data_IF_023923230535
#
_entry.id   IF_023923230535
#
_cell.length_a   1.000
_cell.length_b   1.000
_cell.length_c   1.000
_cell.angle_alpha   90.00
_cell.angle_beta   90.00
_cell.angle_gamma   90.00
#
_symmetry.space_group_name_H-M   'P 1'
#
loop_
_entity.id
_entity.type
_entity.pdbx_description
1 polymer ?
#
# COMPACT_ATOMS: atom_id res chain seq x y z
N UNK A 1 -32.12 -25.37 0.69
CA UNK A 1 -30.79 -26.28 0.72
C UNK A 1 -29.75 -26.12 -0.06
N UNK A 2 -28.38 -26.05 0.44
CA UNK A 2 -27.54 -26.13 -0.37
C UNK A 2 -27.22 -27.29 -0.55
N UNK A 3 -26.65 -27.53 -2.09
CA UNK A 3 -26.39 -28.49 -2.65
C UNK A 3 -25.32 -29.23 -1.90
N UNK A 4 -25.21 -30.25 -1.13
CA UNK A 4 -24.29 -31.02 -0.40
C UNK A 4 -23.09 -31.53 -1.61
N UNK A 5 -22.05 -30.68 -2.04
CA UNK A 5 -21.25 -30.97 -2.94
C UNK A 5 -20.27 -32.39 -2.06
N UNK A 6 -20.09 -33.55 -2.63
CA UNK A 6 -19.12 -34.33 -2.01
C UNK A 6 -17.91 -33.55 -2.29
N UNK A 7 -16.76 -33.21 -1.33
CA UNK A 7 -15.78 -32.37 -0.79
C UNK A 7 -14.67 -33.41 -1.24
N UNK A 8 -13.68 -32.79 -2.46
CA UNK A 8 -12.54 -33.75 -2.60
C UNK A 8 -11.37 -34.05 -1.14
N UNK A 9 -10.71 -35.00 -1.48
CA UNK A 9 -10.27 -35.84 -0.67
C UNK A 9 -9.02 -34.65 0.20
N UNK A 10 -8.52 -34.72 1.59
CA UNK A 10 -7.35 -34.10 1.64
C UNK A 10 -6.13 -34.62 0.81
N UNK A 11 -5.76 -35.37 0.23
CA UNK A 11 -4.15 -35.66 -0.47
C UNK A 11 -4.89 -35.43 -1.85
N UNK A 12 -5.98 -34.90 -2.20
CA UNK A 12 -5.85 -34.22 -3.60
C UNK A 12 -5.12 -32.60 -3.37
N UNK A 13 -6.48 -32.23 -2.57
CA UNK A 13 -6.24 -31.00 -1.96
C UNK A 13 -5.27 -29.57 -1.10
N UNK A 14 -4.38 -30.76 -0.42
CA UNK A 14 -3.65 -30.31 0.67
C UNK A 14 -2.39 -30.53 0.55
N UNK A 15 -1.92 -30.34 -1.27
CA UNK A 15 -0.39 -30.38 -2.03
C UNK A 15 -0.52 -29.34 -1.51
N UNK A 16 1.17 -28.86 -0.93
CA UNK A 16 2.13 -27.70 -0.73
C UNK A 16 2.21 -27.21 -2.37
N UNK A 17 2.49 -27.66 -3.42
CA UNK A 17 2.01 -26.78 -4.84
C UNK A 17 1.00 -26.18 -4.87
N UNK A 18 -0.70 -27.06 -4.15
CA UNK A 18 -1.66 -26.24 -4.36
C UNK A 18 -2.19 -24.88 -3.62
N UNK A 19 -1.45 -25.84 -2.00
CA UNK A 19 -1.90 -24.61 -0.95
C UNK A 19 -0.76 -23.51 -0.96
N UNK A 20 0.43 -23.60 -1.48
CA UNK A 20 1.25 -22.23 -2.14
C UNK A 20 0.79 -21.29 -3.65
N UNK A 21 -0.34 -21.66 -4.34
CA UNK A 21 -1.06 -21.56 -5.36
C UNK A 21 -2.31 -21.19 -5.39
N UNK A 22 -2.80 -21.31 -4.09
CA UNK A 22 -4.30 -20.50 -3.84
C UNK A 22 -4.65 -19.13 -4.11
N UNK A 23 -4.56 -18.84 -5.01
CA UNK A 23 -5.32 -17.59 -5.66
C UNK A 23 -6.45 -17.04 -5.26
N UNK A 24 -6.32 -15.67 -5.10
CA UNK A 24 -7.55 -15.10 -4.37
C UNK A 24 -8.91 -15.57 -5.08
N UNK A 25 -9.56 -15.89 -3.63
CA UNK A 25 -11.22 -16.34 -3.87
C UNK A 25 -11.91 -15.07 -3.45
N UNK A 26 -13.41 -15.24 -3.79
CA UNK A 26 -14.54 -14.35 -3.95
C UNK A 26 -14.23 -13.76 -2.23
N UNK A 27 -13.90 -14.27 -1.09
CA UNK A 27 -13.44 -14.49 -0.03
C UNK A 27 -12.39 -13.26 0.53
N UNK A 28 -11.49 -13.10 -0.72
CA UNK A 28 -10.16 -12.04 -0.16
C UNK A 28 -10.86 -10.78 0.01
N UNK A 29 -10.87 -9.98 1.27
CA UNK A 29 -11.05 -8.82 1.76
C UNK A 29 -10.69 -7.70 0.98
N UNK A 30 -9.77 -8.02 -0.24
CA UNK A 30 -9.30 -6.82 -1.14
C UNK A 30 -10.61 -7.09 -2.17
N UNK A 31 -10.81 -8.19 -2.45
CA UNK A 31 -11.97 -8.23 -3.70
C UNK A 31 -13.62 -7.62 -2.84
N UNK A 32 -13.30 -7.64 -1.70
CA UNK A 32 -14.49 -7.42 -0.97
C UNK A 32 -14.62 -5.70 -1.26
N UNK A 33 -13.52 -4.77 -0.90
CA UNK A 33 -13.09 -3.54 -0.91
C UNK A 33 -13.06 -3.15 -2.21
N UNK A 34 -12.82 -3.74 -3.74
CA UNK A 34 -12.14 -3.21 -4.59
C UNK A 34 -14.00 -3.38 -5.55
N UNK A 35 -14.59 -4.49 -4.79
CA UNK A 35 -16.27 -4.29 -5.63
C UNK A 35 -16.77 -3.08 -4.94
N UNK A 36 -16.94 -2.77 -3.52
CA UNK A 36 -17.67 -1.86 -3.03
C UNK A 36 -17.10 -0.49 -3.87
N UNK A 37 -16.02 -0.05 -4.04
CA UNK A 37 -15.33 1.00 -3.84
C UNK A 37 -16.00 0.98 -6.08
N UNK A 38 -16.31 -0.04 -6.65
CA UNK A 38 -16.69 -0.21 -7.79
C UNK A 38 -18.13 0.29 -7.90
N UNK A 39 -18.67 -0.35 -6.85
CA UNK A 39 -20.71 -0.11 -6.58
C UNK A 39 -20.91 1.05 -6.20
N UNK A 40 -20.16 1.69 -5.10
CA UNK A 40 -20.25 3.29 -4.64
C UNK A 40 -19.70 3.96 -5.38
N UNK A 41 -19.42 3.69 -6.09
CA UNK A 41 -18.37 5.30 -7.25
C UNK A 41 -17.57 5.83 -6.33
N UNK A 42 -16.76 5.09 -5.46
CA UNK A 42 -15.68 6.01 -4.99
C UNK A 42 -15.28 7.06 -5.87
N UNK A 43 -14.80 7.90 -5.34
CA UNK A 43 -13.68 9.38 -5.97
C UNK A 43 -12.63 9.13 -5.42
N UNK A 44 -11.80 9.14 -6.46
CA UNK A 44 -10.18 9.81 -5.52
C UNK A 44 -9.72 10.92 -6.34
N UNK A 45 -8.95 11.46 -5.62
CA UNK A 45 -8.59 12.83 -5.79
C UNK A 45 -6.97 12.63 -6.35
N UNK A 46 -6.90 14.13 -7.29
CA UNK A 46 -5.40 13.88 -7.80
C UNK A 46 -4.61 13.76 -6.14
N UNK A 47 -3.16 12.85 -6.45
CA UNK A 47 -2.13 13.32 -5.46
C UNK A 47 -1.56 14.57 -4.85
N UNK A 48 -1.76 15.05 -3.76
CA UNK A 48 -1.08 15.74 -3.46
C UNK A 48 0.41 15.16 -3.41
N UNK A 49 1.49 16.01 -4.25
CA UNK A 49 2.47 15.22 -4.83
C UNK A 49 3.68 16.16 -4.08
N UNK A 50 4.45 16.11 -3.18
CA UNK A 50 5.44 16.61 -2.57
C UNK A 50 6.90 15.59 -1.96
N UNK A 51 7.29 15.37 -3.40
CA UNK A 51 8.47 14.11 -3.52
C UNK A 51 9.59 14.37 -4.87
N UNK A 52 10.31 15.02 -3.94
CA UNK A 52 11.45 15.75 -4.60
C UNK A 52 12.03 14.89 -5.66
N UNK A 53 13.28 14.99 -6.84
CA UNK A 53 13.39 14.12 -7.55
C UNK A 53 14.27 12.87 -7.54
N UNK A 54 15.10 12.64 -6.39
CA UNK A 54 15.01 12.01 -6.07
C UNK A 54 14.11 10.38 -5.53
N UNK A 55 12.56 10.72 -5.56
CA UNK A 55 11.88 10.05 -4.89
C UNK A 55 11.57 9.85 -3.83
N UNK A 56 12.14 11.06 -2.69
CA UNK A 56 12.07 11.70 -1.41
C UNK A 56 11.44 12.23 -0.92
N UNK A 57 10.21 12.50 0.38
CA UNK A 57 9.12 13.77 0.79
C UNK A 57 7.62 12.69 1.03
N UNK A 58 6.94 13.53 1.01
CA UNK A 58 5.83 12.73 1.39
C UNK A 58 4.52 13.27 -0.19
N UNK A 59 3.58 12.30 0.20
CA UNK A 59 2.42 12.44 -0.90
C UNK A 59 1.05 12.12 -0.29
N UNK A 60 0.10 12.67 -0.77
CA UNK A 60 -1.04 12.25 -0.06
C UNK A 60 -2.21 11.75 -1.05
N UNK A 61 -3.25 10.89 -0.73
CA UNK A 61 -4.23 9.87 -1.69
C UNK A 61 -5.34 10.06 -0.78
N UNK A 62 -6.65 11.32 -1.22
CA UNK A 62 -7.68 11.15 -0.97
C UNK A 62 -8.43 10.19 -1.74
N UNK A 63 -9.52 9.65 -0.98
CA UNK A 63 -10.57 9.14 -1.53
C UNK A 63 -11.83 9.33 -1.00
N UNK A 64 -12.71 9.59 -1.51
CA UNK A 64 -14.48 9.98 -0.82
C UNK A 64 -15.16 8.73 -1.48
N UNK A 65 -16.27 8.07 0.06
CA UNK A 65 -16.96 7.33 -0.34
C UNK A 65 -18.41 8.07 0.07
N UNK A 66 -19.48 7.40 0.38
CA UNK A 66 -20.52 8.00 -0.09
C UNK A 66 -21.10 9.02 1.01
N UNK A 67 -20.31 8.68 2.57
CA UNK A 67 -20.11 9.77 3.55
C UNK A 67 -18.96 10.42 4.31
N UNK A 68 -17.87 9.40 3.61
CA UNK A 68 -16.80 9.43 4.63
C UNK A 68 -15.47 9.94 3.53
N UNK A 69 -14.43 9.99 3.54
CA UNK A 69 -13.28 10.29 3.24
C UNK A 69 -12.17 10.05 3.72
N UNK A 70 -11.45 9.10 3.07
CA UNK A 70 -10.17 8.92 4.10
C UNK A 70 -8.79 9.06 3.24
N UNK A 71 -7.60 9.32 3.77
CA UNK A 71 -6.60 9.86 3.45
C UNK A 71 -5.20 9.36 3.55
N UNK A 72 -4.22 8.53 2.53
CA UNK A 72 -2.98 7.91 2.60
C UNK A 72 -2.12 9.13 2.90
N UNK A 73 -1.70 8.95 3.81
CA UNK A 73 -0.39 10.21 4.04
C UNK A 73 1.24 8.69 4.09
N UNK A 74 1.76 8.97 2.35
CA UNK A 74 3.10 8.42 1.98
C UNK A 74 4.05 9.30 2.30
N UNK A 75 5.32 8.70 3.32
CA UNK A 75 6.55 9.21 3.55
C UNK A 75 7.43 8.62 2.87
N UNK A 76 8.40 8.65 2.07
CA UNK A 76 9.82 8.34 1.46
C UNK A 76 10.15 8.89 1.56
N UNK A 77 11.40 7.89 2.51
CA UNK A 77 12.63 8.27 2.96
C UNK A 77 13.88 8.12 2.34
N UNK A 78 14.81 9.06 2.37
CA UNK A 78 16.76 8.62 2.17
C UNK A 78 16.77 7.83 2.77
N UNK A 79 16.92 6.31 2.65
CA UNK A 79 17.30 5.04 3.11
C UNK A 79 18.66 4.46 3.19
N UNK A 80 19.85 4.56 3.68
CA UNK A 80 20.92 4.13 2.91
C UNK A 80 21.16 2.46 2.97
N UNK A 81 21.74 2.23 1.86
CA UNK A 81 21.61 0.40 1.34
C UNK A 81 21.75 0.05 2.83
N UNK A 82 22.78 0.06 3.30
CA UNK A 82 23.56 -0.88 4.60
C UNK A 82 22.19 -0.75 6.46
N UNK A 83 21.24 0.44 5.81
CA UNK A 83 20.51 0.74 7.11
C UNK A 83 18.87 -0.81 6.35
N UNK A 84 18.95 -0.91 5.45
CA UNK A 84 18.20 -1.82 4.82
C UNK A 84 18.15 -2.98 5.38
N UNK A 85 16.69 -3.58 6.01
CA UNK A 85 16.45 -4.64 6.31
C UNK A 85 15.52 -5.28 6.38
N UNK A 86 14.87 -6.67 5.77
CA UNK A 86 13.75 -7.49 5.59
C UNK A 86 13.59 -7.46 7.32
N UNK A 87 13.73 -7.55 8.04
CA UNK A 87 13.47 -8.36 9.26
C UNK A 87 12.55 -7.40 10.11
N UNK A 88 11.69 -8.17 10.66
CA UNK A 88 10.55 -7.11 11.84
C UNK A 88 10.99 -6.04 12.31
N UNK A 89 12.72 -6.35 12.85
CA UNK A 89 12.96 -5.49 13.90
C UNK A 89 14.10 -4.66 13.15
N UNK A 90 13.77 -3.96 11.71
CA UNK A 90 14.55 -3.04 11.12
C UNK A 90 13.67 -1.77 11.75
N UNK A 91 14.86 -0.75 12.06
CA UNK A 91 15.10 0.40 12.15
C UNK A 91 14.39 1.64 11.47
N UNK A 92 14.30 1.12 10.37
CA UNK A 92 13.79 2.38 8.98
C UNK A 92 13.36 1.36 8.16
N UNK A 93 12.59 1.95 7.06
CA UNK A 93 12.03 1.57 5.84
C UNK A 93 12.05 2.74 5.09
N UNK A 94 11.88 2.07 3.73
CA UNK A 94 12.03 2.93 2.91
C UNK A 94 10.80 4.01 2.51
N UNK A 95 9.87 3.55 2.93
CA UNK A 95 8.19 4.05 2.97
C UNK A 95 7.63 3.81 4.63
N UNK A 96 6.88 4.81 5.04
CA UNK A 96 5.52 4.72 5.99
C UNK A 96 4.88 5.17 5.19
N UNK A 97 3.67 4.83 6.54
CA UNK A 97 2.32 5.02 5.52
C UNK A 97 1.38 5.30 6.88
N UNK A 98 0.19 6.31 6.77
CA UNK A 98 -0.37 5.90 7.50
C UNK A 98 -2.01 6.33 6.91
N UNK A 99 -3.48 6.00 7.40
CA UNK A 99 -4.43 6.14 6.68
C UNK A 99 -4.84 6.59 7.68
N UNK A 100 -5.33 8.36 7.07
CA UNK A 100 -6.06 9.26 8.25
C UNK A 100 -7.58 9.03 7.62
N UNK A 101 -8.65 9.65 9.11
CA UNK A 101 -9.70 9.23 8.31
C UNK A 101 -10.35 11.01 8.40
N UNK A 102 -10.71 10.81 7.12
CA UNK A 102 -10.85 12.19 6.61
C UNK A 102 -9.99 12.97 6.00
N UNK A 103 -9.86 14.58 5.72
CA UNK A 103 -8.73 15.17 4.53
C UNK A 103 -7.63 15.64 6.23
N UNK A 104 -6.15 14.89 6.50
CA UNK A 104 -5.67 15.90 7.20
C UNK A 104 -5.06 17.14 6.45
N UNK A 105 -4.90 17.98 8.21
CA UNK A 105 -4.60 19.32 7.89
C UNK A 105 -2.66 19.51 7.81
N UNK A 106 -2.39 20.44 7.31
CA UNK A 106 -0.87 20.92 7.26
C UNK A 106 -0.34 20.12 8.59
N UNK A 107 -1.07 20.57 9.42
CA UNK A 107 -0.58 20.33 10.97
C UNK A 107 -0.70 19.17 11.23
N UNK A 108 -1.38 18.37 10.69
CA UNK A 108 -1.44 16.93 11.09
C UNK A 108 -0.27 16.06 9.87
N UNK A 109 -0.17 16.67 8.87
CA UNK A 109 0.97 16.09 7.59
C UNK A 109 2.40 16.41 8.74
N UNK A 110 2.88 17.47 9.44
CA UNK A 110 3.76 17.81 10.17
C UNK A 110 4.02 17.19 11.54
N UNK A 111 3.04 16.92 12.12
CA UNK A 111 2.98 15.72 13.06
C UNK A 111 3.05 14.73 12.75
N UNK A 112 2.64 14.01 11.55
CA UNK A 112 2.97 12.56 11.13
C UNK A 112 4.28 12.63 10.27
N UNK A 113 4.72 13.45 9.93
CA UNK A 113 6.15 13.69 9.47
C UNK A 113 7.33 12.59 10.53
N UNK A 114 6.61 13.15 11.80
CA UNK A 114 7.70 13.20 12.78
C UNK A 114 7.44 12.36 13.39
N UNK A 115 6.18 11.31 13.68
CA UNK A 115 6.06 10.31 14.24
C UNK A 115 6.03 9.08 13.43
N UNK A 116 5.19 9.07 11.90
CA UNK A 116 4.83 7.86 11.51
C UNK A 116 6.36 6.71 11.19
N UNK A 117 7.48 7.77 11.20
CA UNK A 117 8.55 6.99 10.73
C UNK A 117 9.21 6.15 11.86
N UNK A 118 8.76 7.06 12.87
CA UNK A 118 9.33 5.88 14.16
C UNK A 118 8.79 4.70 14.67
N UNK A 119 7.70 4.48 14.48
CA UNK A 119 6.80 2.87 14.78
C UNK A 119 6.79 3.19 15.71
N UNK A 120 7.44 1.96 16.53
CA UNK A 120 7.66 1.66 18.13
C UNK A 120 7.86 3.22 18.90
N UNK A 121 8.77 3.62 18.53
CA UNK A 121 8.99 4.71 19.25
C UNK A 121 7.98 5.89 19.22
N UNK A 122 7.58 6.33 18.19
CA UNK A 122 6.30 7.26 17.23
C UNK A 122 4.77 6.99 18.04
N UNK A 123 4.14 8.12 17.61
CA UNK A 123 2.95 7.93 17.97
C UNK A 123 2.08 8.87 16.81
N UNK A 124 0.78 8.04 16.09
CA UNK A 124 -0.42 8.70 15.77
C UNK A 124 -1.43 8.88 16.54
N UNK A 125 -2.22 9.70 16.11
CA UNK A 125 -3.90 9.52 17.32
C UNK A 125 -4.92 9.15 16.63
N UNK A 126 -6.15 9.65 17.01
CA UNK A 126 -7.53 8.52 17.10
C UNK A 126 -7.68 8.70 15.44
N UNK A 127 -7.24 9.84 14.79
CA UNK A 127 -7.59 10.18 13.32
C UNK A 127 -7.06 9.39 12.69
N UNK A 128 -5.77 8.96 13.03
CA UNK A 128 -5.09 7.91 11.91
C UNK A 128 -5.87 6.50 11.96
N UNK A 129 -6.17 5.86 11.08
CA UNK A 129 -7.07 4.30 11.40
C UNK A 129 -5.86 3.39 10.82
N UNK A 130 -5.08 3.55 10.52
CA UNK A 130 -3.74 2.73 10.40
C UNK A 130 -2.48 2.80 10.15
N UNK A 131 -1.62 2.52 10.64
CA UNK A 131 -0.32 2.79 10.14
C UNK A 131 0.83 1.65 9.64
N UNK A 132 1.77 1.66 8.57
CA UNK A 132 2.24 0.96 7.96
C UNK A 132 3.87 1.34 7.12
N UNK A 133 4.40 0.30 6.70
CA UNK A 133 5.92 0.04 6.41
C UNK A 133 6.37 -0.46 5.70
N UNK A 134 7.20 -0.68 4.73
CA UNK A 134 7.89 -1.13 3.33
C UNK A 134 8.59 -0.95 2.38
N UNK A 135 9.27 -1.44 2.38
CA UNK A 135 10.77 -1.58 1.97
C UNK A 135 10.78 -1.73 -0.34
N UNK A 136 12.14 -1.28 -0.46
CA UNK A 136 11.53 -1.28 -2.21
C UNK A 136 12.66 -2.64 -2.27
N UNK A 137 12.41 -3.23 -3.41
CA UNK A 137 12.27 -4.84 -4.33
C UNK A 137 14.10 -4.44 -4.74
N UNK A 138 14.89 -4.99 -3.50
CA UNK A 138 16.50 -4.94 -3.87
C UNK A 138 16.52 -5.71 -5.71
N UNK A 139 15.29 -6.30 -5.75
CA UNK A 139 15.64 -7.18 -7.29
C UNK A 139 15.21 -6.37 -8.59
N UNK A 140 13.73 -5.83 -8.14
CA UNK A 140 13.30 -4.97 -9.07
C UNK A 140 13.35 -3.55 -9.07
N UNK A 141 13.26 -3.02 -8.20
CA UNK A 141 13.20 -1.19 -7.99
C UNK A 141 13.90 -0.97 -9.18
N UNK A 142 15.10 -0.43 -8.89
CA UNK A 142 16.22 -0.19 -9.70
C UNK A 142 16.34 -0.36 -11.17
N UNK A 143 16.06 -1.57 -11.31
CA UNK A 143 15.87 -2.61 -13.16
C UNK A 143 14.19 -2.20 -13.54
N UNK A 144 13.79 -1.56 -12.45
CA UNK A 144 12.12 -0.95 -13.34
C UNK A 144 12.50 0.32 -13.97
N UNK A 145 13.20 0.93 -13.15
CA UNK A 145 13.03 2.85 -13.17
C UNK A 145 13.90 2.82 -14.03
N UNK A 146 15.41 2.19 -14.13
CA UNK A 146 16.44 1.95 -15.27
C UNK A 146 15.58 1.87 -16.31
N UNK A 147 14.80 1.00 -16.85
CA UNK A 147 14.23 0.20 -17.97
C UNK A 147 13.19 1.48 -18.50
N UNK A 148 12.31 1.79 -17.79
CA UNK A 148 11.49 2.66 -17.99
C UNK A 148 12.50 4.35 -18.41
N UNK A 149 12.87 4.75 -17.79
CA UNK A 149 14.21 5.83 -17.94
C UNK A 149 15.12 5.74 -18.95
N UNK A 150 15.01 4.59 -19.63
CA UNK A 150 15.88 4.15 -21.27
C UNK A 150 14.78 4.38 -22.05
N UNK A 151 13.11 4.74 -21.63
CA UNK A 151 12.01 4.52 -22.90
C UNK A 151 11.43 2.71 -23.31
N UNK A 152 11.92 1.78 -22.71
CA UNK A 152 11.47 0.25 -22.58
C UNK A 152 10.62 0.12 -21.37
N UNK A 153 10.02 -1.19 -21.84
CA UNK A 153 9.44 -1.53 -20.89
C UNK A 153 9.93 -2.33 -20.26
N UNK A 154 9.85 -3.09 -18.66
CA UNK A 154 10.65 -4.15 -18.38
C UNK A 154 10.17 -5.31 -18.65
N UNK A 155 11.05 -6.31 -18.37
CA UNK A 155 10.04 -7.71 -18.99
C UNK A 155 9.62 -8.69 -17.87
N UNK A 156 8.24 -8.74 -18.54
CA UNK A 156 7.00 -9.09 -17.77
C UNK A 156 7.58 -10.79 -16.94
N UNK A 157 8.11 -11.83 -17.23
CA UNK A 157 9.15 -12.84 -16.82
C UNK A 157 9.32 -12.16 -15.58
N UNK A 158 10.25 -11.60 -15.83
CA UNK A 158 10.96 -11.10 -14.25
C UNK A 158 10.35 -10.17 -13.82
N UNK A 159 9.47 -9.20 -13.46
CA UNK A 159 7.87 -9.00 -12.81
C UNK A 159 7.43 -10.40 -12.43
N UNK A 160 7.16 -11.18 -12.89
CA UNK A 160 5.90 -12.36 -12.46
C UNK A 160 7.06 -13.10 -11.22
N UNK A 161 8.02 -13.19 -11.73
CA UNK A 161 9.39 -13.87 -10.81
C UNK A 161 8.91 -13.60 -9.30
N UNK A 162 9.18 -11.97 -9.64
CA UNK A 162 9.51 -11.50 -7.85
C UNK A 162 8.02 -10.67 -7.73
N UNK A 163 6.99 -10.36 -8.14
CA UNK A 163 5.42 -10.27 -8.31
C UNK A 163 5.83 -8.69 -7.30
N UNK A 164 6.48 -8.35 -7.02
CA UNK A 164 6.74 -6.54 -6.28
C UNK A 164 7.77 -5.47 -6.48
N UNK A 165 6.97 -4.51 -6.36
CA UNK A 165 7.90 -3.29 -6.61
C UNK A 165 8.55 -2.57 -5.15
N UNK A 166 7.48 -2.71 -4.43
CA UNK A 166 7.61 -2.24 -2.88
C UNK A 166 6.86 -3.51 -1.85
N UNK A 167 7.59 -4.09 -0.84
CA UNK A 167 6.89 -5.37 -0.20
C UNK A 167 7.05 -4.17 1.31
N UNK A 168 5.23 -4.14 1.66
CA UNK A 168 4.67 -3.75 3.42
C UNK A 168 5.18 -5.09 3.65
N UNK A 169 5.75 -4.32 5.32
CA UNK A 169 6.14 -5.59 6.33
C UNK A 169 5.22 -5.63 7.13
N UNK A 170 3.99 -4.64 7.64
CA UNK A 170 3.27 -4.61 8.61
C UNK A 170 1.97 -3.37 8.24
N UNK A 171 0.96 -4.11 8.13
CA UNK A 171 -0.31 -3.00 8.25
C UNK A 171 -1.19 -2.81 10.07
N UNK A 172 -0.83 -2.02 10.81
CA UNK A 172 -1.45 -1.87 11.86
C UNK A 172 -2.46 -1.03 11.74
N UNK A 173 -3.62 -1.68 12.91
CA UNK A 173 -4.67 -0.79 13.80
C UNK A 173 -5.29 -0.81 14.73
N UNK A 174 -6.08 -0.47 15.08
CA UNK A 174 -7.24 -1.10 16.22
C UNK A 174 -6.49 -0.76 17.58
N UNK A 175 -6.04 0.57 17.41
CA UNK A 175 -5.67 1.16 18.81
C UNK A 175 -3.81 1.38 18.35
N UNK A 176 -3.36 0.39 18.40
CA UNK A 176 -1.73 0.05 18.00
C UNK A 176 -1.44 1.60 17.64
N UNK A 177 -0.21 2.28 18.50
CA UNK A 177 1.09 2.87 18.14
C UNK A 177 -0.28 4.31 18.50
N UNK A 178 -1.31 4.21 18.82
CA UNK A 178 -2.26 5.23 19.26
C UNK A 178 -3.34 5.87 18.19
N UNK A 179 -3.21 4.55 17.70
CA UNK A 179 -4.05 4.72 15.81
C UNK A 179 -5.73 4.28 16.55
N UNK A 180 -6.74 4.78 16.19
CA UNK A 180 -7.96 4.80 15.93
C UNK A 180 -8.15 3.16 16.56
N UNK A 181 -9.58 3.12 17.46
CA UNK A 181 -9.88 2.04 17.91
C UNK A 181 -10.63 1.21 17.08
N UNK A 182 -11.06 0.08 16.94
CA UNK A 182 -12.26 -0.40 16.21
C UNK A 182 -13.47 -0.07 16.73
N UNK A 183 -13.60 0.33 17.97
CA UNK A 183 -15.16 0.77 17.97
C UNK A 183 -15.28 2.05 17.41
N UNK A 184 -14.74 2.38 17.31
CA UNK A 184 -14.84 4.31 15.98
C UNK A 184 -15.43 4.04 14.81
N UNK A 185 -14.88 2.82 13.99
CA UNK A 185 -15.32 2.63 12.72
C UNK A 185 -16.04 1.61 12.96
N UNK A 186 -16.65 0.73 13.83
CA UNK A 186 -17.49 -0.67 14.11
C UNK A 186 -18.87 -0.25 13.08
N UNK A 187 -19.22 0.86 13.26
CA UNK A 187 -20.92 1.25 12.91
C UNK A 187 -20.70 1.54 11.28
N UNK A 188 -19.66 2.13 10.76
CA UNK A 188 -19.76 2.39 9.68
C UNK A 188 -19.47 1.15 8.37
N UNK A 189 -20.75 1.41 7.84
CA UNK A 189 -20.94 0.08 7.07
C UNK A 189 -19.78 -0.27 5.79
N UNK A 190 -19.04 0.72 5.33
CA UNK A 190 -17.05 0.38 4.76
C UNK A 190 -16.56 -0.07 5.43
N UNK A 191 -16.28 -0.05 6.58
CA UNK A 191 -15.26 -0.40 7.77
C UNK A 191 -15.92 -1.51 8.43
N UNK A 192 -17.09 -2.01 8.14
CA UNK A 192 -17.66 -3.36 9.06
C UNK A 192 -16.83 -4.63 8.67
N UNK A 193 -16.81 -4.89 7.67
CA UNK A 193 -15.80 -6.21 7.30
C UNK A 193 -14.38 -5.96 7.92
N UNK A 194 -14.27 -7.49 8.07
CA UNK A 194 -12.86 -7.10 8.23
C UNK A 194 -11.66 -6.77 7.54
N UNK A 195 -10.87 -6.15 8.23
CA UNK A 195 -9.51 -5.47 7.31
C UNK A 195 -9.72 -4.51 6.55
N UNK A 196 -11.39 -4.11 6.58
CA UNK A 196 -11.24 -2.66 5.37
C UNK A 196 -10.19 -1.77 5.29
N UNK A 197 -9.90 -1.12 6.37
CA UNK A 197 -9.06 0.04 6.55
C UNK A 197 -7.76 -0.42 6.22
N UNK A 198 -6.83 -1.48 6.66
CA UNK A 198 -6.00 -2.11 5.81
C UNK A 198 -5.95 -2.25 4.75
N UNK A 199 -7.24 -2.58 4.13
CA UNK A 199 -6.80 -3.30 2.96
C UNK A 199 -7.56 -1.83 2.03
N UNK A 200 -7.30 -0.46 2.73
CA UNK A 200 -7.54 0.59 2.03
C UNK A 200 -6.62 1.31 1.96
N UNK A 201 -5.64 0.68 2.78
CA UNK A 201 -4.39 1.66 3.07
C UNK A 201 -3.14 0.46 2.13
N UNK A 202 -3.15 -0.73 2.26
CA UNK A 202 -2.58 -0.76 0.88
C UNK A 202 -2.87 -0.56 -0.76
N UNK A 203 -4.16 -1.12 -0.63
CA UNK A 203 -4.63 -0.51 -1.88
C UNK A 203 -3.99 1.23 -2.62
N UNK A 204 -3.97 1.79 -1.91
CA UNK A 204 -3.19 3.31 -1.74
C UNK A 204 -2.31 3.27 -1.57
N UNK A 205 -1.37 2.36 -1.10
CA UNK A 205 0.09 2.24 -1.46
C UNK A 205 0.43 1.41 -2.79
N UNK A 206 0.09 0.90 -2.96
CA UNK A 206 -0.18 0.45 -4.46
C UNK A 206 -0.27 1.15 -5.87
N UNK A 207 -0.79 2.13 -5.50
CA UNK A 207 -1.30 3.36 -6.40
C UNK A 207 -0.15 4.33 -6.05
N UNK A 208 0.51 4.80 -4.43
CA UNK A 208 1.55 5.36 -4.29
C UNK A 208 3.24 4.55 -5.10
N UNK A 209 3.19 3.46 -5.27
CA UNK A 209 4.31 2.32 -5.56
C UNK A 209 4.46 2.93 -7.04
N UNK A 210 3.53 2.58 -7.45
CA UNK A 210 3.62 2.93 -9.31
C UNK A 210 3.41 4.37 -9.71
N UNK A 211 3.03 5.35 -9.34
CA UNK A 211 3.28 6.95 -9.18
C UNK A 211 4.99 7.36 -8.73
N UNK A 212 5.09 6.55 -7.64
CA UNK A 212 6.65 6.53 -7.78
C UNK A 212 7.67 6.21 -8.40
N UNK A 213 7.49 5.21 -8.82
CA UNK A 213 8.82 4.78 -9.66
C UNK A 213 8.43 5.24 -11.22
N UNK A 214 7.00 5.95 -11.80
CA UNK A 214 6.63 6.37 -12.97
C UNK A 214 7.52 7.81 -12.51
N UNK A 215 7.45 8.59 -11.50
CA UNK A 215 7.97 9.62 -11.17
C UNK A 215 9.53 10.10 -11.18
N UNK A 216 9.82 8.98 -10.44
CA UNK A 216 11.32 8.70 -10.60
C UNK A 216 12.22 8.46 -11.83
N UNK A 217 11.90 7.11 -12.66
CA UNK A 217 11.78 7.15 -13.81
C UNK A 217 11.20 8.57 -14.99
N UNK A 218 10.91 9.01 -14.74
CA UNK A 218 10.75 10.32 -15.76
C UNK A 218 11.82 11.67 -15.12
N UNK A 219 11.84 11.52 -13.77
CA UNK A 219 13.26 12.71 -13.24
C UNK A 219 14.60 12.05 -13.64
N UNK A 220 14.46 10.61 -13.93
CA UNK A 220 16.33 9.92 -14.24
C UNK A 220 16.48 9.85 -15.88
N UNK A 221 15.27 9.82 -16.95
CA UNK A 221 15.22 9.71 -18.19
C UNK A 221 14.90 11.33 -19.08
N UNK A 222 14.53 11.86 -18.48
CA UNK A 222 13.76 13.00 -19.03
C UNK A 222 12.95 12.62 -20.52
N UNK A 223 13.34 13.49 -21.45
CA UNK A 223 12.05 13.21 -22.68
C UNK A 223 12.20 11.68 -23.29
N UNK A 224 13.55 11.08 -22.97
CA UNK A 224 12.85 9.64 -23.20
C UNK A 224 12.28 8.67 -22.42
N UNK A 225 12.00 9.30 -20.79
CA UNK A 225 11.31 7.79 -20.03
C UNK A 225 9.89 7.74 -20.77
N UNK A 226 9.82 6.32 -20.23
CA UNK A 226 7.96 6.22 -20.57
C UNK A 226 7.43 5.86 -18.95
N UNK A 227 6.16 5.67 -19.17
CA UNK A 227 5.23 5.03 -18.04
C UNK A 227 5.34 3.75 -17.95
N UNK A 228 5.11 2.99 -16.18
CA UNK A 228 5.43 1.46 -17.03
C UNK A 228 3.47 1.34 -17.45
N UNK A 229 3.63 0.23 -18.39
CA UNK A 229 2.16 -0.35 -19.15
C UNK A 229 1.10 -0.68 -18.00
N UNK A 230 0.30 -0.26 -18.32
CA UNK A 230 -0.71 -0.83 -17.47
C UNK A 230 -1.38 -2.13 -17.63
N UNK A 231 -0.58 -2.41 -18.37
CA UNK A 231 -0.93 -3.92 -19.14
C UNK A 231 0.06 -5.00 -19.04
#
# INVERSE_FOLDING_TARGET
MIPQLTLRKPEEVMKLSRLGSLHQSRISFMRVLLRRLASENWRFDKPNWNINDNGFGYATYSVHGPERSYTLVAFAHDLPAELRSDRVIAEAWDCTFTLHDGIPTESDIIRLKDNVPLQEAGRISKNELTLSRANRSVRLWDYVIDSLAAGIQPDEKKLNEVGYLMRTTAVYGSGKFGASDRSKISNREEMRTPFQAEMLTVYLIRCFVMDLVDYVASKKGGDNAVKLDPK
#
